data_IF_685563101565
#
_entry.id   IF_685563101565
#
_cell.length_a   1.000
_cell.length_b   1.000
_cell.length_c   1.000
_cell.angle_alpha   90.00
_cell.angle_beta   90.00
_cell.angle_gamma   90.00
#
_symmetry.space_group_name_H-M   'P 1'
#
loop_
_entity.id
_entity.type
_entity.pdbx_description
1 polymer ?
#
# COMPACT_ATOMS: atom_id res chain seq x y z
N UNK A 1 -76.23 25.56 22.99
CA UNK A 1 -75.53 24.62 23.26
C UNK A 1 -74.70 23.95 22.82
N UNK A 2 -73.24 24.09 22.55
CA UNK A 2 -72.40 23.32 21.94
C UNK A 2 -72.14 22.80 20.54
N UNK A 3 -70.85 23.83 19.88
CA UNK A 3 -69.78 23.48 18.75
C UNK A 3 -70.36 22.69 17.42
N UNK A 4 -69.41 23.54 16.74
CA UNK A 4 -68.62 22.67 15.19
C UNK A 4 -69.35 22.41 14.32
N UNK A 5 -69.32 23.08 13.28
CA UNK A 5 -68.62 22.58 12.17
C UNK A 5 -68.18 23.49 10.82
N UNK A 6 -66.92 24.06 10.08
CA UNK A 6 -66.81 24.05 8.71
C UNK A 6 -66.80 25.25 7.86
N UNK A 7 -65.45 25.30 7.19
CA UNK A 7 -65.37 25.44 6.18
C UNK A 7 -66.13 26.59 4.95
N UNK A 8 -65.65 27.51 4.45
CA UNK A 8 -64.65 28.09 2.92
C UNK A 8 -65.02 29.07 2.69
N UNK A 9 -63.30 29.47 2.19
CA UNK A 9 -63.60 30.37 1.28
C UNK A 9 -63.25 31.83 1.60
N UNK A 10 -61.77 32.38 1.05
CA UNK A 10 -61.74 33.78 0.48
C UNK A 10 -59.60 33.03 0.15
N UNK A 11 -59.85 33.37 -1.37
CA UNK A 11 -58.70 33.69 -1.72
C UNK A 11 -57.43 34.92 -1.41
N UNK A 12 -56.03 34.09 -1.76
CA UNK A 12 -54.95 34.86 -1.62
C UNK A 12 -53.85 35.25 -2.57
N UNK A 13 -53.74 36.38 -3.02
CA UNK A 13 -52.60 36.14 -4.42
C UNK A 13 -51.20 35.44 -3.93
N UNK A 14 -50.67 34.71 -5.17
CA UNK A 14 -49.21 34.13 -5.06
C UNK A 14 -48.55 35.36 -5.29
N UNK A 15 -47.70 35.59 -4.42
CA UNK A 15 -46.43 36.15 -4.29
C UNK A 15 -45.03 35.60 -4.74
N UNK A 16 -44.42 36.00 -5.40
CA UNK A 16 -42.78 36.11 -5.99
C UNK A 16 -42.07 34.84 -5.26
N UNK A 17 -41.67 33.93 -5.81
CA UNK A 17 -40.53 33.42 -4.77
C UNK A 17 -39.14 33.66 -5.11
N UNK A 18 -38.64 34.25 -4.29
CA UNK A 18 -37.15 34.61 -4.06
C UNK A 18 -36.41 33.70 -4.82
N UNK A 19 -35.52 34.23 -6.40
CA UNK A 19 -34.51 33.32 -7.13
C UNK A 19 -33.61 32.89 -5.62
N UNK A 20 -33.03 31.60 -5.75
CA UNK A 20 -31.96 30.81 -5.11
C UNK A 20 -30.59 31.36 -5.23
N UNK A 21 -30.22 32.56 -4.40
CA UNK A 21 -28.72 32.48 -4.47
C UNK A 21 -28.08 31.02 -4.81
N UNK A 22 -27.02 31.30 -5.32
CA UNK A 22 -26.41 29.83 -5.63
C UNK A 22 -25.14 30.31 -4.52
N UNK A 23 -24.62 28.86 -4.10
CA UNK A 23 -23.73 29.06 -3.00
C UNK A 23 -22.37 29.57 -3.28
N UNK A 24 -21.90 29.65 -4.64
CA UNK A 24 -21.22 30.53 -5.35
C UNK A 24 -21.47 31.94 -5.26
N UNK A 25 -22.19 32.74 -4.85
CA UNK A 25 -21.94 33.93 -4.11
C UNK A 25 -21.74 34.69 -3.27
N UNK A 26 -21.27 33.93 -2.29
CA UNK A 26 -21.01 33.91 -0.77
C UNK A 26 -19.47 33.96 -1.19
N UNK A 27 -18.50 33.44 -1.43
CA UNK A 27 -17.41 33.37 -1.63
C UNK A 27 -16.70 34.65 -2.26
N UNK A 28 -17.26 35.19 -2.90
CA UNK A 28 -16.79 36.47 -3.69
C UNK A 28 -16.23 37.63 -2.61
N UNK A 29 -16.40 37.49 -1.48
CA UNK A 29 -16.20 38.87 -0.84
C UNK A 29 -14.86 38.88 0.10
N UNK A 30 -14.65 37.33 -0.11
CA UNK A 30 -12.97 37.15 0.19
C UNK A 30 -11.86 37.13 -0.80
N UNK A 31 -10.94 38.04 -0.26
CA UNK A 31 -9.51 38.45 -0.97
C UNK A 31 -8.84 37.18 -0.90
N UNK A 32 -7.93 36.95 -2.05
CA UNK A 32 -7.11 35.76 -1.99
C UNK A 32 -6.36 35.77 -0.87
N UNK A 33 -5.97 35.51 0.24
CA UNK A 33 -4.89 35.50 1.45
C UNK A 33 -3.87 35.92 0.75
N UNK A 34 -3.18 37.16 0.93
CA UNK A 34 -2.08 37.28 0.57
C UNK A 34 -0.67 35.65 1.30
N UNK A 35 -0.09 35.26 -0.01
CA UNK A 35 0.91 33.95 0.19
C UNK A 35 1.83 34.84 1.38
N UNK A 36 1.82 34.61 2.15
CA UNK A 36 2.74 35.24 3.27
C UNK A 36 4.05 34.27 2.75
N UNK A 37 5.34 34.79 2.22
CA UNK A 37 6.77 34.40 1.82
C UNK A 37 7.03 33.52 3.00
N UNK A 38 6.89 32.53 3.23
CA UNK A 38 7.82 31.41 4.37
C UNK A 38 9.04 32.17 4.64
N UNK A 39 8.76 32.26 6.01
CA UNK A 39 10.41 32.65 6.52
C UNK A 39 11.10 31.90 5.82
N UNK A 40 12.65 32.31 5.53
CA UNK A 40 13.49 31.43 5.18
C UNK A 40 13.81 30.90 6.92
N UNK A 41 14.05 29.48 6.78
CA UNK A 41 14.44 28.99 8.49
C UNK A 41 15.87 29.39 8.42
N UNK A 42 16.45 30.75 8.75
CA UNK A 42 17.78 31.25 9.02
C UNK A 42 18.22 30.47 10.47
N UNK A 43 19.60 29.48 10.42
CA UNK A 43 19.95 28.64 11.51
C UNK A 43 21.59 29.55 11.32
N UNK A 44 21.55 29.72 12.71
CA UNK A 44 23.12 30.82 12.90
C UNK A 44 24.03 29.65 12.87
N UNK A 45 25.18 30.23 11.45
CA UNK A 45 26.25 29.73 11.51
C UNK A 45 26.91 29.08 12.37
N UNK A 46 27.17 28.29 12.53
CA UNK A 46 28.87 27.80 13.24
C UNK A 46 29.43 27.05 12.30
N UNK A 47 30.90 26.44 12.70
CA UNK A 47 32.34 26.12 12.13
C UNK A 47 31.60 24.74 11.98
N UNK A 48 30.61 23.67 12.37
CA UNK A 48 30.31 22.46 11.67
C UNK A 48 29.41 22.70 11.07
N UNK A 49 28.23 23.17 10.78
CA UNK A 49 27.32 23.68 9.55
C UNK A 49 28.24 23.85 8.35
N UNK A 50 29.33 24.99 8.78
CA UNK A 50 29.53 25.64 7.60
C UNK A 50 30.43 24.11 6.24
N UNK A 51 31.25 23.47 7.67
CA UNK A 51 32.00 22.43 6.60
C UNK A 51 30.91 21.70 6.33
N UNK A 52 29.85 21.58 6.49
CA UNK A 52 29.04 20.58 5.80
C UNK A 52 28.33 21.10 5.09
N UNK A 53 28.16 22.48 5.17
CA UNK A 53 27.47 23.33 3.40
C UNK A 53 29.02 23.13 2.55
N UNK A 54 30.12 23.12 2.75
CA UNK A 54 31.09 22.89 1.50
C UNK A 54 31.00 21.72 1.33
N UNK A 55 30.95 20.40 2.32
CA UNK A 55 31.10 19.53 1.55
C UNK A 55 29.78 19.02 0.75
N UNK A 56 28.48 19.34 0.88
CA UNK A 56 27.36 19.27 0.23
C UNK A 56 27.83 19.70 -0.87
N UNK A 57 28.17 21.05 -1.18
CA UNK A 57 28.59 21.79 -2.34
C UNK A 57 29.86 20.96 -3.29
N UNK A 58 30.51 20.43 -2.60
CA UNK A 58 31.82 19.44 -3.21
C UNK A 58 30.94 18.08 -3.34
N UNK A 59 30.21 17.85 -2.90
CA UNK A 59 28.85 16.17 -3.36
C UNK A 59 28.41 16.53 -4.10
N UNK A 60 27.83 17.83 -4.76
CA UNK A 60 26.27 17.98 -5.09
C UNK A 60 26.89 18.53 -6.61
N UNK A 61 28.48 19.18 -7.02
CA UNK A 61 29.16 19.57 -8.28
C UNK A 61 29.49 18.18 -8.93
N UNK A 62 29.84 16.89 -8.35
CA UNK A 62 30.47 15.99 -8.80
C UNK A 62 29.47 15.09 -10.18
N UNK A 63 29.48 15.00 -11.08
CA UNK A 63 28.49 14.02 -12.49
C UNK A 63 27.74 12.72 -11.34
N UNK A 64 26.93 12.64 -11.63
CA UNK A 64 25.97 11.38 -11.40
C UNK A 64 26.62 10.24 -11.54
N UNK A 65 26.60 8.92 -10.34
CA UNK A 65 27.30 7.98 -10.75
C UNK A 65 25.97 6.75 -10.26
N UNK A 66 26.37 5.42 -10.36
CA UNK A 66 25.37 4.61 -9.46
C UNK A 66 25.19 4.88 -8.15
N UNK A 67 24.62 4.68 -7.19
CA UNK A 67 23.68 4.89 -6.34
C UNK A 67 24.77 4.59 -4.95
N UNK A 68 25.39 3.74 -5.49
CA UNK A 68 26.43 3.06 -4.54
C UNK A 68 27.61 3.74 -4.47
N UNK A 69 27.76 3.93 -5.71
CA UNK A 69 29.26 4.97 -5.86
C UNK A 69 29.41 6.39 -5.53
N UNK A 70 27.81 6.81 -5.22
CA UNK A 70 27.39 8.35 -4.95
C UNK A 70 27.37 8.68 -3.44
N UNK A 71 26.75 7.53 -2.97
CA UNK A 71 26.91 7.16 -1.36
C UNK A 71 28.36 7.08 -0.40
N UNK A 72 29.47 6.17 -1.55
CA UNK A 72 30.46 6.03 -1.00
C UNK A 72 31.15 7.29 -1.20
N UNK A 73 31.22 8.07 -2.26
CA UNK A 73 31.58 9.61 -2.35
C UNK A 73 31.03 10.76 -0.80
N UNK A 74 29.57 9.96 -0.68
CA UNK A 74 29.27 11.12 0.51
C UNK A 74 29.82 11.03 1.37
N UNK A 75 29.98 9.50 1.61
CA UNK A 75 30.75 9.01 2.75
C UNK A 75 32.09 9.77 3.08
N UNK A 76 32.70 9.61 2.05
CA UNK A 76 34.44 10.06 1.78
C UNK A 76 34.60 11.51 2.54
N UNK A 77 33.28 12.49 1.79
CA UNK A 77 33.10 14.21 2.01
C UNK A 77 32.96 14.27 3.64
N UNK A 78 32.49 13.74 4.35
CA UNK A 78 32.31 13.81 5.69
C UNK A 78 32.36 13.08 6.67
N UNK A 79 33.63 11.73 6.56
CA UNK A 79 34.12 10.90 7.52
C UNK A 79 35.38 11.92 8.30
N UNK A 80 35.63 13.27 7.65
CA UNK A 80 36.45 13.57 8.06
C UNK A 80 36.00 15.33 9.36
N UNK A 81 35.16 15.23 9.30
CA UNK A 81 33.97 16.43 9.79
C UNK A 81 33.22 15.85 10.90
N UNK A 82 34.12 16.75 12.47
CA UNK A 82 33.10 16.30 13.75
C UNK A 82 32.16 17.20 13.62
N UNK A 83 31.01 16.30 13.77
CA UNK A 83 29.83 16.93 14.39
C UNK A 83 28.82 16.01 14.62
N UNK A 84 27.78 16.38 15.49
CA UNK A 84 26.66 16.08 16.25
C UNK A 84 25.55 15.95 15.57
N UNK A 85 24.38 15.02 15.71
CA UNK A 85 23.46 15.21 15.59
C UNK A 85 22.31 16.80 15.27
N UNK A 86 23.03 17.13 16.42
CA UNK A 86 22.34 18.75 16.35
C UNK A 86 22.63 19.72 15.15
N UNK A 87 24.12 19.47 14.73
CA UNK A 87 24.38 19.90 13.60
C UNK A 87 23.64 19.49 12.33
N UNK A 88 23.79 18.06 12.02
CA UNK A 88 22.56 17.16 10.76
C UNK A 88 21.69 17.76 10.63
N UNK A 89 20.84 17.64 12.14
CA UNK A 89 19.54 18.48 12.27
C UNK A 89 19.65 20.34 11.34
N UNK A 90 20.47 20.55 12.26
CA UNK A 90 20.69 22.54 11.61
C UNK A 90 20.79 22.32 9.79
N UNK A 91 21.78 21.46 9.35
CA UNK A 91 21.95 20.95 8.55
C UNK A 91 20.83 20.93 7.01
N UNK A 92 19.66 20.03 7.71
CA UNK A 92 18.68 19.53 6.98
C UNK A 92 17.73 20.80 6.69
N UNK A 93 17.77 21.99 7.79
CA UNK A 93 17.06 23.14 7.38
C UNK A 93 17.76 23.97 6.40
N UNK A 94 19.24 23.76 6.82
CA UNK A 94 19.87 24.94 5.52
C UNK A 94 20.31 24.34 4.32
N UNK A 95 19.65 23.30 3.85
CA UNK A 95 19.12 22.93 2.78
C UNK A 95 18.31 23.05 1.70
N UNK A 96 17.55 24.42 2.43
CA UNK A 96 16.44 25.20 1.98
C UNK A 96 17.53 26.39 0.71
N UNK A 97 19.02 26.79 0.90
CA UNK A 97 19.72 27.28 0.77
C UNK A 97 19.97 26.80 -0.57
N UNK A 98 19.80 25.07 -1.38
CA UNK A 98 20.43 24.36 -1.77
C UNK A 98 18.94 23.72 -3.38
N UNK A 99 17.98 24.38 -2.70
CA UNK A 99 16.82 23.86 -3.59
C UNK A 99 16.58 23.98 -4.96
N UNK A 100 17.50 25.04 -5.86
CA UNK A 100 17.33 25.68 -6.92
C UNK A 100 18.60 24.77 -7.74
N UNK A 101 19.49 23.81 -6.69
CA UNK A 101 20.85 23.47 -7.62
C UNK A 101 20.26 22.00 -8.37
N UNK A 102 21.06 21.42 -9.66
CA UNK A 102 20.93 20.86 -10.15
C UNK A 102 21.04 19.51 -9.56
N UNK A 103 20.08 18.46 -9.78
CA UNK A 103 19.93 17.44 -9.35
C UNK A 103 19.77 17.06 -7.10
N UNK A 104 19.66 18.43 -7.12
CA UNK A 104 19.52 18.39 -5.46
C UNK A 104 18.51 17.62 -4.38
N UNK A 105 17.42 17.24 -5.56
CA UNK A 105 16.44 16.17 -4.97
C UNK A 105 16.87 15.15 -4.94
N UNK A 106 17.67 14.56 -6.09
CA UNK A 106 18.03 13.00 -5.92
C UNK A 106 19.36 13.06 -5.13
N UNK A 107 19.93 13.85 -4.60
CA UNK A 107 21.10 13.55 -4.40
C UNK A 107 21.01 14.16 -2.68
N UNK A 108 20.09 15.30 -1.83
CA UNK A 108 20.30 15.52 -0.94
C UNK A 108 20.43 14.41 0.42
N UNK A 109 19.14 13.67 0.04
CA UNK A 109 18.47 12.23 0.55
C UNK A 109 19.55 11.53 1.22
N UNK A 110 20.58 11.23 -0.01
CA UNK A 110 21.68 10.18 0.09
C UNK A 110 22.52 10.82 0.83
N UNK A 111 22.86 11.93 0.89
CA UNK A 111 24.01 13.17 1.49
C UNK A 111 23.65 13.18 3.17
N UNK A 112 22.30 13.44 3.15
CA UNK A 112 21.98 12.85 4.54
C UNK A 112 21.96 12.14 5.30
N UNK A 113 21.80 10.66 4.60
CA UNK A 113 21.64 9.42 5.03
C UNK A 113 23.28 9.11 5.36
N UNK A 114 24.52 9.57 4.25
CA UNK A 114 25.66 9.20 4.81
C UNK A 114 26.24 9.71 6.05
N UNK A 115 25.70 11.14 6.18
CA UNK A 115 26.10 11.95 7.70
C UNK A 115 25.26 11.53 9.10
N UNK A 116 24.15 10.67 9.21
CA UNK A 116 23.51 10.00 9.53
C UNK A 116 24.12 8.61 10.33
N UNK A 117 24.69 8.20 9.13
CA UNK A 117 25.41 6.59 9.16
C UNK A 117 26.60 7.20 9.58
N UNK A 118 27.56 7.82 9.30
CA UNK A 118 28.91 8.12 9.66
C UNK A 118 29.39 8.88 11.09
N UNK A 119 27.54 9.44 11.87
CA UNK A 119 27.98 10.26 12.88
C UNK A 119 27.98 9.26 13.97
N UNK A 120 28.60 10.12 15.21
CA UNK A 120 28.76 9.25 16.54
C UNK A 120 27.27 8.99 16.90
N UNK A 121 26.47 9.96 16.84
CA UNK A 121 25.07 9.80 17.94
C UNK A 121 24.34 8.73 17.26
N UNK A 122 23.34 8.42 18.15
CA UNK A 122 22.11 7.21 17.89
C UNK A 122 21.25 7.56 17.16
N UNK A 123 20.99 8.88 17.48
CA UNK A 123 19.50 9.74 16.73
C UNK A 123 19.61 10.79 16.57
N UNK A 124 18.85 10.72 15.44
CA UNK A 124 19.07 12.03 14.40
C UNK A 124 16.98 12.53 14.35
N UNK A 125 17.67 13.75 14.11
CA UNK A 125 15.87 14.91 13.44
C UNK A 125 16.16 15.52 12.53
N UNK A 126 15.39 14.86 11.57
CA UNK A 126 15.77 15.75 10.18
C UNK A 126 14.50 16.34 9.71
N UNK A 127 14.54 17.69 9.37
CA UNK A 127 13.46 18.55 9.02
C UNK A 127 12.81 18.76 7.34
N UNK A 128 12.49 17.95 6.84
CA UNK A 128 12.12 18.09 5.38
C UNK A 128 10.85 19.04 4.63
N UNK A 129 9.70 19.42 5.86
CA UNK A 129 8.68 19.79 5.27
C UNK A 129 9.01 21.26 4.96
N UNK A 130 9.90 21.95 4.85
CA UNK A 130 10.07 23.33 4.53
C UNK A 130 10.65 23.10 3.07
N UNK A 131 11.16 22.08 2.12
CA UNK A 131 11.53 21.82 0.92
C UNK A 131 10.40 21.77 0.08
N UNK A 132 10.62 22.40 -0.91
CA UNK A 132 9.53 22.42 -1.65
C UNK A 132 9.11 21.44 -2.66
N UNK A 133 9.98 19.86 -2.87
CA UNK A 133 10.11 19.02 -3.28
C UNK A 133 10.21 17.93 -2.16
N UNK A 134 9.79 16.77 -1.63
CA UNK A 134 10.52 15.88 -1.24
C UNK A 134 11.69 14.97 -1.60
N UNK A 135 12.53 14.84 -0.67
CA UNK A 135 13.96 14.63 -1.55
C UNK A 135 14.19 13.13 -1.03
N UNK A 136 14.64 12.95 -2.08
CA UNK A 136 15.03 11.00 -2.24
C UNK A 136 15.96 10.53 -1.62
N UNK A 137 15.83 9.09 -1.30
CA UNK A 137 17.12 8.39 -0.67
C UNK A 137 17.23 8.83 0.73
N UNK A 138 16.61 9.43 1.63
CA UNK A 138 16.56 9.54 2.99
C UNK A 138 16.35 8.08 3.61
N UNK A 139 17.74 7.84 4.29
CA UNK A 139 17.72 6.82 5.35
C UNK A 139 18.12 5.61 4.82
N UNK A 140 18.68 5.81 3.45
CA UNK A 140 19.94 5.03 2.51
C UNK A 140 21.03 4.09 3.33
N UNK A 141 20.44 2.38 3.38
CA UNK A 141 21.64 1.88 4.42
C UNK A 141 21.50 2.08 5.41
N UNK A 142 20.23 3.25 6.47
CA UNK A 142 20.26 3.18 7.69
C UNK A 142 20.41 2.25 8.70
N UNK A 143 21.30 2.46 9.74
CA UNK A 143 21.30 1.26 11.34
C UNK A 143 21.23 2.61 12.16
N UNK A 144 20.51 3.75 12.25
CA UNK A 144 20.83 4.74 13.28
C UNK A 144 18.74 4.76 13.94
N UNK A 145 18.96 5.42 14.61
CA UNK A 145 17.48 6.23 15.21
C UNK A 145 17.38 7.44 14.36
N UNK A 146 15.96 7.74 13.01
CA UNK A 146 16.17 8.69 12.92
C UNK A 146 13.92 9.18 12.52
N UNK A 147 13.57 10.45 12.93
CA UNK A 147 13.05 11.12 13.08
C UNK A 147 12.94 12.16 11.94
N UNK A 148 11.83 11.97 11.44
CA UNK A 148 11.83 13.16 10.11
C UNK A 148 10.41 14.03 10.19
N UNK A 149 10.71 14.80 10.40
CA UNK A 149 9.35 16.07 10.29
C UNK A 149 9.06 17.07 9.11
N UNK A 150 8.29 16.08 8.23
CA UNK A 150 7.61 16.19 7.02
C UNK A 150 7.75 15.01 6.02
N UNK A 151 7.41 15.28 4.83
CA UNK A 151 7.64 14.24 3.42
C UNK A 151 8.94 13.88 3.36
N UNK A 152 8.86 12.37 2.99
CA UNK A 152 10.29 12.15 2.52
C UNK A 152 9.97 11.79 0.87
N UNK A 153 10.60 11.69 -0.45
CA UNK A 153 10.78 11.24 -1.77
C UNK A 153 10.11 9.89 -1.92
N UNK A 154 10.88 9.22 -3.08
CA UNK A 154 11.15 8.31 -3.58
C UNK A 154 12.38 7.08 -2.48
N UNK A 155 12.18 6.28 -2.36
CA UNK A 155 13.26 5.50 -2.16
C UNK A 155 14.11 5.56 -0.84
N UNK A 156 13.04 6.27 -0.17
CA UNK A 156 13.13 6.15 1.29
C UNK A 156 13.57 4.98 2.65
N UNK A 157 14.10 4.86 3.14
CA UNK A 157 15.00 4.03 3.73
C UNK A 157 15.19 2.59 2.86
N UNK A 158 15.87 3.04 1.72
CA UNK A 158 16.28 2.50 0.44
C UNK A 158 17.34 1.31 1.28
N UNK A 159 17.53 0.34 1.20
CA UNK A 159 18.72 -0.66 1.58
C UNK A 159 18.33 -1.05 3.05
N UNK A 160 17.61 -0.13 3.95
CA UNK A 160 17.76 -0.01 5.68
C UNK A 160 18.35 -1.27 6.04
N UNK A 161 19.34 -1.41 6.74
CA UNK A 161 19.79 -2.73 7.34
C UNK A 161 19.35 -3.07 8.57
N UNK A 162 18.98 -1.40 9.80
CA UNK A 162 18.76 -1.80 11.12
C UNK A 162 18.16 -0.36 11.30
N UNK A 163 17.74 -0.19 12.94
CA UNK A 163 17.77 1.06 13.61
C UNK A 163 15.93 1.27 13.15
N UNK A 164 15.91 2.37 13.89
CA UNK A 164 13.96 3.09 13.73
C UNK A 164 14.22 3.62 13.04
N UNK A 165 13.34 4.44 11.72
CA UNK A 165 12.93 5.48 11.09
C UNK A 165 11.14 5.94 11.22
N UNK A 166 11.17 6.99 11.88
CA UNK A 166 10.12 7.61 11.89
C UNK A 166 9.88 8.23 10.86
N UNK A 167 9.00 8.49 10.03
CA UNK A 167 8.16 10.24 9.12
C UNK A 167 7.17 9.94 9.28
N UNK A 168 7.18 11.60 9.88
CA UNK A 168 5.70 12.67 10.31
C UNK A 168 5.38 12.70 9.20
N UNK A 169 5.21 12.27 8.33
CA UNK A 169 4.72 12.92 6.41
C UNK A 169 4.35 11.20 5.79
N UNK A 170 4.42 12.17 4.46
CA UNK A 170 4.13 10.50 3.34
C UNK A 170 5.61 10.79 2.45
N UNK A 171 5.43 9.41 1.91
CA UNK A 171 6.42 8.86 1.07
C UNK A 171 6.14 8.64 0.23
N UNK A 172 7.23 8.83 -0.92
CA UNK A 172 7.51 8.26 -1.89
C UNK A 172 7.36 6.95 -2.23
N UNK A 173 7.28 6.77 -3.83
CA UNK A 173 7.64 5.32 -4.27
C UNK A 173 8.64 4.47 -4.40
N UNK A 174 8.72 3.39 -3.79
CA UNK A 174 9.98 2.66 -3.70
C UNK A 174 10.33 2.84 -1.60
N UNK A 175 9.68 3.24 -1.09
CA UNK A 175 10.29 3.25 0.41
C UNK A 175 10.05 1.58 0.59
N UNK A 176 11.05 1.33 1.78
CA UNK A 176 11.37 0.37 1.98
C UNK A 176 12.42 -1.02 0.74
N UNK A 177 12.39 -0.20 -0.44
CA UNK A 177 12.85 -0.90 -1.25
C UNK A 177 13.88 -2.03 -0.56
N UNK A 178 14.06 -2.91 -0.85
CA UNK A 178 15.39 -4.16 -0.29
C UNK A 178 15.59 -4.04 0.83
N UNK A 179 14.63 -3.47 1.77
CA UNK A 179 14.63 -3.38 3.30
C UNK A 179 15.40 -4.62 3.53
N UNK A 180 16.99 -4.66 4.39
CA UNK A 180 16.98 -6.12 5.19
C UNK A 180 16.99 -6.17 6.68
N UNK A 181 16.66 -5.33 7.19
CA UNK A 181 15.78 -5.18 8.90
C UNK A 181 15.69 -4.26 9.04
N UNK A 182 15.35 -3.39 10.41
CA UNK A 182 14.64 -2.55 11.10
C UNK A 182 13.15 -2.20 11.46
N UNK A 183 12.80 -0.80 11.43
CA UNK A 183 11.53 -0.66 12.03
C UNK A 183 11.25 0.94 11.00
N UNK A 184 10.64 0.52 10.18
CA UNK A 184 10.10 1.73 9.56
C UNK A 184 8.63 2.25 9.61
N UNK A 185 8.24 3.44 10.10
CA UNK A 185 6.90 4.02 10.70
C UNK A 185 6.64 5.14 10.02
N UNK A 186 5.93 4.87 8.95
CA UNK A 186 5.04 6.63 8.26
C UNK A 186 3.88 6.67 8.52
N UNK A 187 3.44 8.35 9.34
CA UNK A 187 2.45 8.44 9.76
C UNK A 187 1.38 9.22 8.42
N UNK A 188 1.61 9.16 7.69
CA UNK A 188 1.00 9.53 6.38
C UNK A 188 0.89 8.33 5.48
N UNK A 189 0.69 8.78 4.18
CA UNK A 189 0.33 7.60 2.90
C UNK A 189 1.66 6.95 2.35
N UNK A 190 1.54 6.08 1.63
CA UNK A 190 2.75 5.78 0.77
C UNK A 190 3.02 5.15 -0.64
N UNK A 191 3.82 5.87 -1.45
CA UNK A 191 3.65 5.34 -2.75
C UNK A 191 3.58 4.04 -3.55
N UNK A 192 3.99 3.95 -4.67
CA UNK A 192 3.79 2.25 -4.86
C UNK A 192 5.20 1.91 -4.62
N UNK A 193 4.95 0.45 -4.55
CA UNK A 193 6.25 -0.35 -4.57
C UNK A 193 7.05 -0.25 -3.06
N UNK A 194 6.05 0.01 -2.30
CA UNK A 194 6.58 0.31 -0.50
C UNK A 194 7.00 -1.38 -0.46
N UNK A 195 8.05 -1.29 0.29
CA UNK A 195 8.37 -2.64 0.19
C UNK A 195 8.97 -4.03 -0.83
N UNK A 196 9.29 -3.49 -1.95
CA UNK A 196 9.52 -4.03 -2.87
C UNK A 196 10.79 -5.05 -2.68
N UNK A 197 10.97 -6.26 -2.82
CA UNK A 197 11.83 -7.38 -2.47
C UNK A 197 12.40 -7.15 -0.96
N UNK A 198 11.81 -6.62 0.30
CA UNK A 198 12.28 -6.28 1.57
C UNK A 198 12.43 -7.84 1.63
N UNK A 199 13.54 -8.50 2.65
CA UNK A 199 14.64 -9.33 3.10
C UNK A 199 13.79 -9.99 4.50
N UNK A 200 13.82 -8.60 5.30
CA UNK A 200 13.28 -8.50 6.44
C UNK A 200 13.15 -7.30 7.26
N UNK A 201 12.58 -7.29 8.42
CA UNK A 201 12.24 -5.43 8.67
C UNK A 201 11.08 -5.27 9.50
N UNK A 202 10.52 -4.36 9.70
CA UNK A 202 8.92 -4.15 9.50
C UNK A 202 8.88 -2.45 9.00
N UNK A 203 7.73 -2.74 8.29
CA UNK A 203 7.29 -1.53 7.31
C UNK A 203 5.75 -1.26 8.17
N UNK A 204 5.19 0.05 8.86
CA UNK A 204 3.90 -0.20 9.20
C UNK A 204 3.77 1.71 8.53
N UNK A 205 2.89 1.98 7.78
CA UNK A 205 1.70 2.72 7.03
C UNK A 205 0.73 3.32 7.97
N UNK A 206 0.32 4.37 8.20
CA UNK A 206 -1.01 4.95 9.25
C UNK A 206 -2.32 4.91 8.20
N UNK A 207 -1.87 5.49 6.94
CA UNK A 207 -3.04 5.60 5.82
C UNK A 207 -2.83 4.55 4.77
N UNK A 208 -2.97 5.11 3.22
CA UNK A 208 -3.07 4.48 1.76
C UNK A 208 -1.67 4.17 2.00
N UNK A 209 -1.81 3.05 1.00
CA UNK A 209 -0.21 2.68 0.16
C UNK A 209 -0.87 2.70 -1.57
N UNK A 210 0.03 3.34 -2.18
CA UNK A 210 -0.25 2.62 -3.87
C UNK A 210 0.09 1.13 -4.34
N UNK A 211 -0.12 1.30 -5.67
CA UNK A 211 0.26 0.18 -6.03
C UNK A 211 1.01 -0.56 -5.99
N UNK A 212 1.39 -2.16 -6.14
CA UNK A 212 2.46 -2.77 -6.18
C UNK A 212 3.68 -3.12 -4.24
N UNK A 213 2.56 -2.76 -3.17
CA UNK A 213 2.98 -2.75 -1.79
C UNK A 213 3.53 -4.28 -1.42
N UNK A 214 4.87 -4.62 -0.96
CA UNK A 214 5.28 -6.25 -0.65
C UNK A 214 5.51 -6.73 -2.60
N UNK A 215 5.63 -6.54 -3.63
CA UNK A 215 6.34 -6.74 -4.42
C UNK A 215 7.56 -7.29 -4.71
N UNK A 216 7.51 -8.74 -4.77
CA UNK A 216 8.61 -9.62 -4.74
C UNK A 216 9.61 -9.83 -3.36
N UNK A 217 8.08 -9.14 -2.17
CA UNK A 217 9.03 -9.69 -1.05
C UNK A 217 9.28 -11.30 -0.38
N UNK A 218 10.55 -11.37 0.09
CA UNK A 218 11.28 -12.55 -0.04
C UNK A 218 11.02 -13.00 2.14
N UNK A 219 10.27 -11.98 2.58
CA UNK A 219 10.36 -11.69 4.62
C UNK A 219 10.74 -10.28 5.26
N UNK A 220 9.97 -10.40 6.23
CA UNK A 220 9.87 -9.09 7.28
C UNK A 220 7.94 -9.23 7.20
N UNK A 221 7.46 -7.90 7.86
CA UNK A 221 5.97 -8.01 7.89
C UNK A 221 5.83 -6.15 7.33
N UNK A 222 4.86 -5.79 6.79
CA UNK A 222 3.93 -4.60 6.28
C UNK A 222 2.76 -4.54 6.99
N UNK A 223 2.57 -3.92 7.61
CA UNK A 223 1.17 -3.73 8.42
C UNK A 223 0.50 -2.06 7.44
N UNK A 224 -0.07 -1.96 6.56
CA UNK A 224 -0.60 -1.01 6.01
C UNK A 224 -2.33 -0.85 6.82
N UNK A 225 -2.61 0.35 7.62
CA UNK A 225 -3.57 1.19 8.45
C UNK A 225 -4.84 1.16 7.63
N UNK A 226 -5.00 2.00 6.37
CA UNK A 226 -5.61 2.35 5.22
C UNK A 226 -5.68 1.77 4.26
N UNK A 227 -5.86 1.69 3.17
CA UNK A 227 -5.93 0.82 1.79
C UNK A 227 -4.73 0.65 1.11
N UNK A 228 -4.94 -0.57 -0.02
CA UNK A 228 -3.97 -0.58 -0.99
C UNK A 228 -4.51 -0.58 -2.42
N UNK A 229 -3.38 0.01 -3.58
CA UNK A 229 -3.61 -0.57 -4.61
C UNK A 229 -3.48 -1.77 -5.08
N UNK A 230 -3.81 -2.08 -6.36
CA UNK A 230 -3.16 -3.21 -7.33
C UNK A 230 -2.07 -3.93 -6.75
N UNK A 231 -1.97 -5.33 -7.23
CA UNK A 231 -0.88 -6.08 -6.94
C UNK A 231 -0.07 -5.84 -5.74
N UNK A 232 -0.50 -5.83 -4.52
CA UNK A 232 -0.68 -6.14 -3.35
C UNK A 232 0.39 -7.28 -3.01
N UNK A 233 1.49 -7.87 -2.69
CA UNK A 233 2.30 -8.98 -2.54
C UNK A 233 2.20 -9.61 -4.05
N UNK A 234 2.45 -8.64 -4.89
CA UNK A 234 2.39 -10.03 -6.28
C UNK A 234 3.92 -10.13 -6.39
N UNK A 235 3.96 -11.72 -6.30
CA UNK A 235 5.45 -12.23 -6.83
C UNK A 235 5.93 -12.64 -5.30
N UNK A 236 5.60 -12.41 -4.15
CA UNK A 236 5.93 -12.74 -2.86
C UNK A 236 6.11 -13.73 -2.60
N UNK A 237 7.54 -14.23 -1.90
CA UNK A 237 8.04 -15.32 -2.02
C UNK A 237 7.83 -15.86 -0.59
N UNK A 238 8.16 -14.79 0.43
CA UNK A 238 7.76 -14.98 2.53
C UNK A 238 7.60 -13.58 2.86
N UNK A 239 7.08 -13.62 3.89
CA UNK A 239 6.96 -12.44 4.59
C UNK A 239 5.71 -12.32 5.16
N UNK A 240 4.87 -11.17 5.70
CA UNK A 240 3.65 -10.95 6.15
C UNK A 240 2.99 -9.79 5.88
N UNK A 241 2.05 -9.90 4.92
CA UNK A 241 1.17 -8.10 4.47
C UNK A 241 -0.44 -8.02 4.78
N UNK A 242 -0.26 -7.27 6.11
CA UNK A 242 -1.69 -6.89 6.87
C UNK A 242 -1.93 -5.82 6.21
N UNK A 243 -3.54 -5.56 5.84
CA UNK A 243 -3.98 -4.13 5.11
C UNK A 243 -5.12 -4.08 6.49
N UNK A 244 -5.73 -3.27 6.41
CA UNK A 244 -6.70 -3.01 7.51
C UNK A 244 -8.09 -2.36 6.92
N UNK A 245 -7.83 -1.55 5.67
CA UNK A 245 -8.69 -1.38 4.76
C UNK A 245 -9.04 -2.44 3.11
N UNK A 246 -9.41 -1.74 2.23
CA UNK A 246 -9.31 -2.89 1.02
C UNK A 246 -8.17 -3.13 0.50
N UNK A 247 -7.53 -3.72 -0.78
CA UNK A 247 -7.32 -3.82 -1.19
C UNK A 247 -7.83 -3.57 -3.20
N UNK A 248 -7.21 -3.52 -3.99
CA UNK A 248 -7.71 -3.58 -5.38
C UNK A 248 -7.09 -4.83 -6.30
N UNK A 249 -6.84 -4.94 -7.38
CA UNK A 249 -7.02 -5.71 -8.15
C UNK A 249 -5.53 -6.88 -8.35
N UNK A 250 -5.74 -8.23 -8.89
CA UNK A 250 -4.42 -8.97 -8.38
C UNK A 250 -3.86 -9.02 -7.43
N UNK A 251 -4.17 -8.97 -6.11
CA UNK A 251 -3.32 -9.47 -5.01
C UNK A 251 -3.00 -10.77 -4.83
N UNK A 252 -1.45 -10.86 -4.30
CA UNK A 252 -0.89 -12.10 -4.47
C UNK A 252 -0.66 -13.03 -5.71
N UNK A 253 -1.02 -12.02 -7.10
CA UNK A 253 -0.61 -12.40 -8.30
C UNK A 253 0.81 -13.19 -8.49
N UNK A 254 1.00 -14.04 -8.62
CA UNK A 254 2.51 -15.05 -8.59
C UNK A 254 2.46 -15.32 -7.54
N UNK A 255 1.97 -15.23 -6.12
CA UNK A 255 2.64 -15.00 -5.13
C UNK A 255 3.10 -17.06 -4.73
N UNK A 256 4.33 -17.00 -4.36
CA UNK A 256 5.18 -18.08 -4.22
C UNK A 256 5.45 -19.05 -2.40
N UNK A 257 5.10 -17.64 -1.63
CA UNK A 257 4.98 -18.06 -0.48
C UNK A 257 4.46 -16.88 0.51
N UNK A 258 4.49 -16.55 1.81
CA UNK A 258 4.17 -15.77 3.00
C UNK A 258 2.70 -15.77 2.92
N UNK A 259 2.39 -14.68 3.70
CA UNK A 259 0.91 -14.15 4.24
C UNK A 259 0.34 -12.76 3.78
N UNK A 260 -0.62 -13.10 3.02
CA UNK A 260 -1.86 -11.44 2.95
C UNK A 260 -2.77 -11.78 3.68
N UNK A 261 -3.34 -10.82 4.33
CA UNK A 261 -4.42 -9.99 4.89
C UNK A 261 -4.99 -9.37 4.79
N UNK A 262 -6.11 -9.20 4.02
CA UNK A 262 -6.65 -7.96 3.52
C UNK A 262 -8.32 -8.00 4.46
N UNK A 263 -8.15 -6.83 5.70
CA UNK A 263 -9.34 -6.91 6.71
C UNK A 263 -10.93 -6.72 5.39
N UNK A 264 -10.93 -6.23 4.70
CA UNK A 264 -11.86 -5.81 3.63
C UNK A 264 -12.27 -6.45 2.74
N UNK A 265 -12.55 -5.50 1.59
CA UNK A 265 -12.79 -6.07 0.07
C UNK A 265 -11.31 -6.08 -0.78
N UNK A 266 -11.68 -7.18 -1.60
CA UNK A 266 -10.46 -7.28 -3.01
C UNK A 266 -11.10 -7.06 -3.98
N UNK A 267 -10.34 -6.43 -5.35
CA UNK A 267 -11.61 -6.18 -6.11
C UNK A 267 -11.38 -7.93 -7.52
N UNK A 268 -10.92 -7.87 -8.35
CA UNK A 268 -10.86 -9.23 -9.53
C UNK A 268 -9.36 -9.37 -9.06
N UNK A 269 -9.12 -11.17 -9.52
CA UNK A 269 -7.62 -11.79 -9.63
C UNK A 269 -7.24 -11.89 -8.57
N UNK A 270 -8.26 -12.00 -6.95
CA UNK A 270 -6.78 -12.63 -5.99
C UNK A 270 -6.87 -13.40 -6.34
N UNK A 271 -5.60 -13.75 -5.92
CA UNK A 271 -4.74 -14.90 -6.05
C UNK A 271 -4.09 -15.43 -7.66
N UNK A 272 -4.51 -14.91 -8.29
CA UNK A 272 -4.09 -15.08 -10.17
C UNK A 272 -2.71 -15.56 -10.00
N UNK A 273 -2.77 -16.80 -10.72
CA UNK A 273 -1.29 -17.69 -11.06
C UNK A 273 -0.94 -17.56 -9.75
N UNK A 274 -1.58 -17.89 -7.96
CA UNK A 274 -0.69 -18.48 -7.04
C UNK A 274 -0.15 -19.62 -6.62
N UNK A 275 0.47 -20.15 -6.89
CA UNK A 275 1.93 -21.06 -6.73
C UNK A 275 2.01 -21.69 -4.82
N UNK A 276 2.20 -20.71 -3.95
CA UNK A 276 1.97 -21.03 -3.01
C UNK A 276 1.85 -19.95 -1.68
N UNK A 277 1.45 -19.88 -0.29
CA UNK A 277 1.41 -19.36 0.29
C UNK A 277 0.11 -19.24 1.03
N UNK A 278 -0.65 -17.89 1.78
CA UNK A 278 -1.86 -17.96 2.15
C UNK A 278 -2.47 -16.72 2.15
N UNK A 279 -3.30 -16.26 1.31
CA UNK A 279 -3.88 -14.84 1.35
C UNK A 279 -5.24 -15.25 1.86
N UNK A 280 -5.89 -14.19 3.02
CA UNK A 280 -7.29 -13.94 3.74
C UNK A 280 -7.76 -12.74 3.99
N UNK A 281 -9.21 -13.06 3.28
CA UNK A 281 -9.44 -11.55 2.57
C UNK A 281 -11.29 -11.86 3.34
N UNK A 282 -11.95 -10.72 3.41
CA UNK A 282 -13.46 -10.08 4.27
C UNK A 282 -14.07 -10.79 3.05
N UNK A 283 -13.63 -10.09 1.84
CA UNK A 283 -14.45 -10.32 0.61
C UNK A 283 -13.47 -10.34 -0.67
N UNK A 284 -14.29 -11.06 -1.70
CA UNK A 284 -12.96 -10.23 -2.89
C UNK A 284 -14.20 -10.45 -4.45
N UNK A 285 -14.17 -9.64 -5.23
CA UNK A 285 -14.89 -9.96 -6.66
C UNK A 285 -14.73 -11.03 -7.71
N UNK A 286 -14.37 -11.04 -9.05
CA UNK A 286 -14.51 -11.68 -9.99
C UNK A 286 -13.08 -12.76 -9.90
N UNK A 287 -12.98 -13.91 -10.47
CA UNK A 287 -12.22 -14.64 -10.82
C UNK A 287 -10.71 -14.49 -9.81
N UNK A 288 -11.39 -14.76 -8.51
CA UNK A 288 -9.92 -15.70 -7.29
C UNK A 288 -9.37 -16.61 -7.67
N UNK A 289 -8.54 -17.01 -7.86
CA UNK A 289 -7.68 -18.04 -7.84
C UNK A 289 -7.36 -18.22 -9.18
N UNK A 290 -7.80 -16.96 -10.59
CA UNK A 290 -7.58 -17.79 -11.56
C UNK A 290 -6.52 -18.43 -12.44
N UNK A 291 -6.30 -19.43 -12.85
CA UNK A 291 -4.90 -20.27 -12.78
C UNK A 291 -4.39 -20.20 -12.34
N UNK A 292 -4.89 -20.76 -10.67
CA UNK A 292 -4.03 -21.11 -9.52
C UNK A 292 -3.41 -22.55 -9.19
N UNK A 293 -2.39 -22.33 -9.34
CA UNK A 293 -1.69 -23.66 -9.23
C UNK A 293 -1.22 -24.82 -7.72
N UNK A 294 -1.21 -23.59 -7.00
CA UNK A 294 -0.98 -23.66 -5.08
C UNK A 294 -1.41 -23.28 -4.05
N UNK A 295 -1.47 -23.33 -2.89
CA UNK A 295 -1.80 -22.83 -1.87
C UNK A 295 -2.77 -22.56 -1.52
N UNK A 296 -3.02 -21.46 -0.42
CA UNK A 296 -4.75 -21.15 -0.06
C UNK A 296 -5.36 -19.69 0.05
N UNK A 297 -6.27 -19.76 -0.33
CA UNK A 297 -6.80 -18.50 -0.64
C UNK A 297 -8.48 -18.69 0.69
N UNK A 298 -8.48 -17.73 1.06
CA UNK A 298 -10.24 -17.92 2.18
C UNK A 298 -10.55 -16.33 2.43
N UNK A 299 -11.87 -16.79 1.88
CA UNK A 299 -12.87 -15.33 2.05
C UNK A 299 -13.68 -15.63 3.67
N UNK A 300 -13.82 -14.56 3.94
CA UNK A 300 -14.42 -14.94 5.66
C UNK A 300 -15.76 -14.44 5.14
N UNK A 301 -15.63 -13.72 4.00
CA UNK A 301 -17.37 -13.06 3.33
C UNK A 301 -17.57 -13.67 1.84
N UNK A 302 -18.64 -12.53 1.44
CA UNK A 302 -18.29 -13.41 -0.68
C UNK A 302 -17.31 -13.31 -1.30
N UNK A 303 -17.72 -13.78 -2.19
CA UNK A 303 -16.92 -14.16 -3.60
C UNK A 303 -17.79 -13.62 -4.87
N UNK A 304 -16.91 -13.38 -6.12
CA UNK A 304 -17.60 -13.02 -7.07
C UNK A 304 -17.52 -14.25 -8.04
N UNK A 305 -17.82 -13.69 -9.10
CA UNK A 305 -18.10 -14.80 -10.33
C UNK A 305 -16.79 -15.56 -10.70
N UNK A 306 -16.94 -16.57 -11.29
CA UNK A 306 -15.60 -17.56 -12.22
C UNK A 306 -14.54 -17.57 -11.09
N UNK A 307 -14.78 -18.05 -10.14
CA UNK A 307 -13.77 -18.60 -9.26
C UNK A 307 -13.02 -19.26 -9.09
N UNK A 308 -12.02 -19.97 -9.63
CA UNK A 308 -11.06 -20.96 -9.68
C UNK A 308 -10.84 -21.38 -11.08
N UNK A 309 -11.55 -20.31 -11.46
CA UNK A 309 -11.39 -20.34 -13.49
C UNK A 309 -9.81 -20.76 -13.49
N UNK A 310 -9.71 -22.70 -14.71
CA UNK A 310 -8.44 -22.77 -14.58
C UNK A 310 -7.58 -23.42 -14.03
N UNK A 311 -8.40 -23.67 -12.94
CA UNK A 311 -7.20 -23.81 -11.26
C UNK A 311 -6.96 -25.57 -11.56
N UNK A 312 -5.36 -25.47 -11.07
CA UNK A 312 -4.66 -26.26 -11.43
C UNK A 312 -4.15 -27.09 -10.03
N UNK A 313 -4.49 -26.39 -9.14
CA UNK A 313 -4.27 -26.33 -7.79
C UNK A 313 -4.28 -25.46 -6.67
N UNK A 314 -4.05 -26.47 -5.56
CA UNK A 314 -4.29 -25.25 -4.35
C UNK A 314 -5.78 -25.81 -3.51
N UNK A 315 -6.57 -24.60 -2.53
CA UNK A 315 -7.52 -24.80 -1.62
C UNK A 315 -8.19 -23.30 -2.03
N UNK A 316 -9.10 -23.24 -2.20
CA UNK A 316 -9.98 -21.87 -2.04
C UNK A 316 -11.33 -21.99 -1.21
N UNK A 317 -11.28 -21.28 0.29
CA UNK A 317 -12.53 -21.92 1.01
C UNK A 317 -13.30 -20.54 1.13
N UNK A 318 -14.46 -20.29 1.12
CA UNK A 318 -15.18 -18.93 1.23
C UNK A 318 -16.34 -19.75 1.99
N UNK A 319 -16.26 -18.93 3.41
CA UNK A 319 -17.18 -19.00 4.42
C UNK A 319 -18.54 -18.12 3.73
N UNK A 320 -18.57 -17.21 3.32
CA UNK A 320 -19.93 -16.35 3.14
C UNK A 320 -20.48 -17.39 1.62
N UNK A 321 -21.19 -16.26 0.68
CA UNK A 321 -22.06 -16.96 -1.15
C UNK A 321 -20.91 -16.76 -1.89
N UNK A 322 -20.54 -17.40 -3.29
CA UNK A 322 -20.07 -17.04 -3.94
C UNK A 322 -20.91 -17.25 -5.58
N UNK A 323 -20.15 -16.58 -6.47
CA UNK A 323 -21.31 -16.01 -7.10
C UNK A 323 -21.54 -17.28 -8.46
N UNK A 324 -21.61 -16.88 -10.31
CA UNK A 324 -21.86 -17.71 -10.98
C UNK A 324 -20.29 -18.33 -11.53
N UNK A 325 -20.12 -19.62 -11.83
CA UNK A 325 -19.54 -20.50 -12.93
C UNK A 325 -18.14 -20.42 -11.96
N UNK A 326 -18.42 -20.81 -10.56
CA UNK A 326 -17.42 -21.30 -9.91
C UNK A 326 -16.55 -22.59 -9.92
N UNK A 327 -15.42 -22.94 -10.58
CA UNK A 327 -14.42 -23.88 -11.08
C UNK A 327 -14.80 -23.84 -12.81
N UNK A 328 -14.85 -22.24 -13.12
CA UNK A 328 -14.78 -22.76 -14.65
C UNK A 328 -13.56 -23.21 -15.29
N UNK A 329 -13.70 -24.43 -15.59
CA UNK A 329 -12.89 -25.17 -16.87
C UNK A 329 -11.55 -25.52 -15.52
N UNK A 330 -12.03 -25.50 -14.26
CA UNK A 330 -11.20 -26.22 -13.25
C UNK A 330 -10.95 -27.51 -13.71
N UNK A 331 -9.11 -27.78 -13.51
CA UNK A 331 -8.06 -29.01 -13.92
C UNK A 331 -7.94 -30.06 -12.90
N UNK A 332 -7.64 -29.13 -11.67
CA UNK A 332 -7.26 -29.71 -10.27
C UNK A 332 -7.55 -28.57 -9.11
N UNK A 333 -7.40 -29.15 -7.74
CA UNK A 333 -7.33 -28.74 -6.77
C UNK A 333 -8.65 -28.64 -5.81
N UNK A 334 -8.82 -27.34 -4.86
CA UNK A 334 -10.01 -27.84 -3.76
C UNK A 334 -10.99 -26.59 -3.83
N UNK A 335 -12.25 -26.46 -4.04
CA UNK A 335 -12.78 -25.36 -3.62
C UNK A 335 -14.17 -25.75 -2.47
N UNK A 336 -14.15 -24.81 -1.41
CA UNK A 336 -15.25 -25.22 -0.58
C UNK A 336 -15.82 -24.12 -0.60
N UNK A 337 -17.45 -23.85 -0.65
CA UNK A 337 -18.23 -22.76 -0.59
C UNK A 337 -19.31 -23.18 0.59
N UNK A 338 -18.98 -22.15 1.64
CA UNK A 338 -19.88 -22.74 2.91
C UNK A 338 -21.06 -22.24 2.74
N UNK A 339 -21.56 -21.25 2.21
CA UNK A 339 -23.04 -20.36 2.21
C UNK A 339 -23.38 -20.87 0.26
N UNK A 340 -23.84 -20.04 -0.35
CA UNK A 340 -25.10 -20.37 -1.30
C UNK A 340 -23.91 -20.31 -2.54
N UNK A 341 -23.96 -21.05 -3.57
CA UNK A 341 -23.34 -21.26 -5.03
C UNK A 341 -24.38 -20.74 -5.74
N UNK A 342 -23.80 -19.53 -7.15
CA UNK A 342 -24.88 -19.59 -8.18
C UNK A 342 -24.59 -20.22 -9.31
N UNK A 343 -24.76 -19.84 -10.11
CA UNK A 343 -25.29 -20.37 -11.44
C UNK A 343 -24.25 -21.50 -12.12
N UNK A 344 -24.34 -22.36 -12.72
CA UNK A 344 -23.22 -22.89 -13.48
C UNK A 344 -21.77 -23.51 -12.95
N UNK A 345 -21.87 -23.75 -11.83
CA UNK A 345 -20.78 -24.79 -10.70
C UNK A 345 -20.24 -25.74 -11.40
N UNK A 346 -18.97 -25.60 -11.84
CA UNK A 346 -18.23 -26.60 -12.43
C UNK A 346 -18.10 -26.68 -14.01
N UNK A 347 -18.82 -25.78 -14.94
CA UNK A 347 -19.30 -25.64 -16.40
C UNK A 347 -17.76 -25.36 -16.95
N UNK A 348 -17.52 -26.86 -17.50
CA UNK A 348 -16.16 -27.31 -18.64
C UNK A 348 -15.28 -27.69 -17.14
N UNK A 349 -15.22 -27.94 -16.08
CA UNK A 349 -14.65 -28.73 -15.18
C UNK A 349 -14.23 -30.05 -15.50
N UNK A 350 -12.60 -29.97 -15.77
CA UNK A 350 -11.78 -31.30 -16.30
C UNK A 350 -11.40 -32.11 -14.74
N UNK A 351 -11.52 -31.71 -13.80
CA UNK A 351 -10.70 -32.17 -12.57
C UNK A 351 -11.38 -31.24 -11.21
N UNK A 352 -10.58 -31.88 -10.26
CA UNK A 352 -10.72 -31.34 -8.62
C UNK A 352 -11.89 -31.85 -7.89
N UNK A 353 -12.11 -30.97 -6.76
CA UNK A 353 -12.99 -30.95 -5.80
C UNK A 353 -13.87 -29.76 -5.97
N UNK A 354 -15.39 -29.52 -6.10
CA UNK A 354 -15.88 -28.66 -5.89
C UNK A 354 -17.11 -28.71 -4.13
N UNK A 355 -16.61 -28.67 -3.34
CA UNK A 355 -17.80 -28.40 -2.25
C UNK A 355 -18.81 -27.64 -1.59
N UNK A 356 -19.91 -28.05 -2.02
CA UNK A 356 -21.83 -26.87 -1.91
C UNK A 356 -21.66 -27.11 -0.46
N UNK A 357 -21.64 -26.85 0.89
CA UNK A 357 -21.92 -26.67 2.03
C UNK A 357 -23.57 -26.22 2.08
N UNK A 358 -23.63 -25.21 1.68
CA UNK A 358 -24.88 -24.13 1.91
C UNK A 358 -26.24 -24.93 1.73
N UNK A 359 -27.35 -24.69 1.95
CA UNK A 359 -28.55 -24.93 1.98
C UNK A 359 -29.16 -25.42 0.81
N UNK A 360 -29.01 -24.70 -0.65
CA UNK A 360 -29.47 -25.19 -1.67
C UNK A 360 -28.60 -26.04 -2.41
N UNK A 361 -29.26 -26.97 -3.47
CA UNK A 361 -28.50 -27.40 -4.04
C UNK A 361 -27.83 -26.68 -5.37
N UNK A 362 -26.24 -27.33 -5.62
CA UNK A 362 -26.04 -26.40 -6.54
C UNK A 362 -26.28 -26.80 -8.14
N UNK A 363 -26.49 -25.49 -9.00
CA UNK A 363 -26.93 -25.54 -10.13
C UNK A 363 -25.57 -25.64 -10.75
N UNK A 364 -25.69 -27.00 -11.69
CA UNK A 364 -24.19 -27.55 -12.18
C UNK A 364 -24.89 -27.94 -13.78
N UNK A 365 -23.83 -27.83 -15.00
CA UNK A 365 -23.87 -28.47 -16.30
C UNK A 365 -22.56 -28.49 -16.82
N UNK A 366 -22.89 -29.30 -17.97
CA UNK A 366 -21.68 -29.24 -18.71
C UNK A 366 -20.17 -29.50 -17.96
N UNK A 367 -20.15 -29.85 -16.61
CA UNK A 367 -19.21 -30.76 -16.12
C UNK A 367 -18.78 -32.12 -16.35
N UNK A 368 -17.09 -31.69 -17.23
CA UNK A 368 -16.82 -33.01 -18.12
C UNK A 368 -16.38 -33.87 -17.07
N UNK A 369 -15.17 -33.99 -16.00
CA UNK A 369 -14.73 -34.59 -15.11
C UNK A 369 -14.69 -33.79 -13.39
N UNK A 370 -14.25 -34.86 -12.71
CA UNK A 370 -13.85 -34.07 -11.31
C UNK A 370 -14.96 -34.81 -10.31
N UNK A 371 -15.29 -34.10 -9.31
CA UNK A 371 -16.45 -34.29 -8.24
C UNK A 371 -17.06 -32.87 -7.32
N UNK A 372 -18.12 -33.06 -7.48
CA UNK A 372 -19.03 -31.83 -6.57
C UNK A 372 -19.78 -32.26 -6.09
N UNK A 373 -19.81 -32.10 -4.75
CA UNK A 373 -20.65 -32.59 -3.34
C UNK A 373 -21.27 -31.67 -2.58
N UNK A 374 -22.44 -31.75 -2.35
CA UNK A 374 -23.24 -31.20 -1.74
C UNK A 374 -23.59 -31.57 -0.20
N UNK A 375 -23.19 -31.11 0.65
CA UNK A 375 -22.81 -31.51 2.18
C UNK A 375 -22.23 -32.41 2.42
N UNK A 376 -20.91 -32.64 1.71
CA UNK A 376 -20.33 -33.75 2.23
C UNK A 376 -20.93 -34.94 1.22
N UNK A 377 -22.00 -35.05 0.41
CA UNK A 377 -22.84 -36.31 -0.54
C UNK A 377 -22.26 -35.57 -1.51
N UNK A 378 -21.68 -36.47 -2.58
CA UNK A 378 -21.31 -36.93 -4.03
C UNK A 378 -22.63 -36.52 -4.47
N UNK A 379 -22.59 -35.86 -5.39
CA UNK A 379 -23.53 -35.24 -6.66
C UNK A 379 -22.93 -35.62 -7.55
N UNK A 380 -21.56 -35.44 -8.32
CA UNK A 380 -21.33 -35.59 -9.19
C UNK A 380 -20.14 -36.21 -8.91
N UNK A 381 -19.62 -37.16 -10.00
CA UNK A 381 -20.72 -37.72 -11.04
C UNK A 381 -21.82 -38.64 -10.72
N UNK A 382 -22.72 -38.29 -11.27
CA UNK A 382 -23.91 -38.94 -10.76
C UNK A 382 -23.96 -40.66 -10.88
N UNK A 383 -23.90 -41.34 -9.81
CA UNK A 383 -23.91 -42.65 -9.51
C UNK A 383 -25.21 -43.64 -10.63
N UNK A 384 -24.52 -44.14 -11.90
CA UNK A 384 -25.38 -44.32 -12.96
C UNK A 384 -26.14 -45.25 -12.18
#
# INVERSE_FOLDING_TARGET
MINAERRLGKTVPIRAIPTVTRASDLFRRYHREQRQEVRKADVKEDKALAQLKEAWKEFNCRKRRAIVDEYEVAVSLVSSINYSSVDVGKFSIALTEFQEEKDFFSKAGLFLSALINNGKDASYTITTRHLEKPIKYLGFRNTKNITIIGDVGADAAYKMESGVMVINGNTGGGTGYEMQGGSLEINGNAGMRLGTKMKDGTISVKKDVRAAAGLLMQGGAIVINGNANDHLGGLMEGGNIVVKGNAENSVGFEMKGGSIRVKNHVMDFCGKKMRAGKITVGSADNHVGNSMEGGRITAEGRIGNITGEEMTGGVILVEGHAGDYIGFRMIAGKIIVEGYLGDRVGFEMEGGEIHANGDELPSFVRVINGKIFHKGKLIYPRSG
#
